data_IF_045534571371
#
_entry.id   IF_045534571371
#
_cell.length_a   1.000
_cell.length_b   1.000
_cell.length_c   1.000
_cell.angle_alpha   90.00
_cell.angle_beta   90.00
_cell.angle_gamma   90.00
#
_symmetry.space_group_name_H-M   'P 1'
#
loop_
_entity.id
_entity.type
_entity.pdbx_description
1 polymer ?
#
# COMPACT_ATOMS: atom_id res chain seq x y z
N UNK A 1 3.88 11.52 22.26
CA UNK A 1 4.47 10.31 21.40
C UNK A 1 4.58 10.55 19.75
N UNK A 2 5.69 11.11 19.24
CA UNK A 2 5.67 11.69 18.04
C UNK A 2 5.07 11.10 17.17
N UNK A 3 4.03 12.18 16.06
CA UNK A 3 3.48 11.99 14.64
C UNK A 3 4.76 11.24 13.91
N UNK A 4 4.94 10.00 13.77
CA UNK A 4 5.39 9.23 12.74
C UNK A 4 5.30 9.75 11.55
N UNK A 5 6.14 10.44 10.69
CA UNK A 5 6.70 11.31 9.41
C UNK A 5 5.55 9.66 8.45
N UNK A 6 4.30 10.34 8.43
CA UNK A 6 3.00 9.57 7.19
C UNK A 6 4.08 9.72 5.62
N UNK A 7 4.84 8.93 5.16
CA UNK A 7 5.18 8.84 4.12
C UNK A 7 4.41 8.88 3.01
N UNK A 8 3.99 9.67 2.42
CA UNK A 8 2.59 10.27 1.27
C UNK A 8 3.62 9.10 0.49
N UNK A 9 2.54 8.29 -0.27
CA UNK A 9 2.78 7.16 -1.43
C UNK A 9 1.90 8.14 -2.50
N UNK A 10 2.03 8.13 -3.55
CA UNK A 10 1.40 7.91 -4.74
C UNK A 10 1.55 7.07 -5.44
N UNK A 11 0.49 5.88 -5.79
CA UNK A 11 0.93 4.90 -6.63
C UNK A 11 0.07 5.43 -7.78
N UNK A 12 0.52 4.96 -8.76
CA UNK A 12 -0.48 4.85 -9.90
C UNK A 12 -1.21 3.88 -10.17
N UNK A 13 -2.26 3.56 -11.00
CA UNK A 13 -3.19 2.68 -10.98
C UNK A 13 -2.14 1.34 -11.77
N UNK A 14 -1.76 1.44 -11.93
CA UNK A 14 -0.13 0.68 -12.34
C UNK A 14 0.04 -0.31 -11.72
N UNK A 15 0.88 0.72 -10.70
CA UNK A 15 1.82 0.26 -9.42
C UNK A 15 0.87 -0.54 -8.18
N UNK A 16 -0.53 0.08 -8.03
CA UNK A 16 -1.47 0.20 -7.32
C UNK A 16 -2.16 -2.01 -7.79
N UNK A 17 -2.26 -1.98 -9.16
CA UNK A 17 -2.81 -3.19 -9.43
C UNK A 17 -1.76 -4.05 -9.14
N UNK A 18 -0.47 -4.01 -9.17
CA UNK A 18 1.03 -4.78 -9.03
C UNK A 18 1.15 -5.09 -8.01
N UNK A 19 0.51 -4.08 -6.93
CA UNK A 19 0.77 -4.13 -5.44
C UNK A 19 0.01 -4.98 -4.95
N UNK A 20 -1.83 -5.00 -5.02
CA UNK A 20 -2.46 -5.98 -5.23
C UNK A 20 -2.59 -7.30 -5.51
N UNK A 21 -1.93 -7.66 -7.01
CA UNK A 21 -1.55 -9.08 -7.09
C UNK A 21 -0.55 -9.45 -5.96
N UNK A 22 0.67 -8.63 -5.52
CA UNK A 22 1.68 -8.97 -4.56
C UNK A 22 1.06 -9.15 -3.40
N UNK A 23 0.27 -8.17 -2.91
CA UNK A 23 -0.40 -8.72 -1.71
C UNK A 23 -1.51 -10.30 -1.72
N UNK A 24 -1.95 -10.27 -3.06
CA UNK A 24 -2.99 -11.67 -2.61
C UNK A 24 -2.31 -12.92 -3.09
N UNK A 25 -1.47 -12.53 -3.97
CA UNK A 25 -0.71 -13.60 -4.79
C UNK A 25 -0.12 -15.00 -3.50
N UNK A 26 -0.19 -14.56 -2.34
CA UNK A 26 0.31 -15.69 -1.23
C UNK A 26 1.60 -16.11 -2.04
N UNK A 27 2.49 -16.38 -3.34
CA UNK A 27 3.79 -16.90 -3.28
C UNK A 27 4.63 -16.05 -2.99
N UNK A 28 4.47 -14.97 -3.19
CA UNK A 28 5.70 -13.87 -2.53
C UNK A 28 6.11 -14.23 -1.57
N UNK A 29 6.99 -13.31 -1.23
CA UNK A 29 7.71 -13.87 0.30
C UNK A 29 7.38 -12.80 1.51
N UNK A 30 7.11 -13.12 2.64
CA UNK A 30 6.06 -12.54 3.57
C UNK A 30 6.52 -10.77 3.70
N UNK A 31 7.90 -10.59 3.50
CA UNK A 31 8.45 -9.22 4.02
C UNK A 31 7.68 -8.58 2.59
N UNK A 32 7.80 -9.31 1.41
CA UNK A 32 7.13 -8.23 -0.05
C UNK A 32 5.76 -8.19 0.09
N UNK A 33 4.96 -9.08 0.46
CA UNK A 33 3.50 -9.44 1.12
C UNK A 33 2.99 -7.78 1.90
N UNK A 34 4.08 -7.56 2.91
CA UNK A 34 3.77 -6.96 4.44
C UNK A 34 3.80 -5.69 3.44
N UNK A 35 5.04 -5.66 3.15
CA UNK A 35 5.58 -4.16 2.19
C UNK A 35 4.37 -3.51 1.28
N UNK A 36 3.82 -4.23 0.08
CA UNK A 36 3.09 -4.27 -0.58
C UNK A 36 1.35 -3.70 0.10
N UNK A 37 1.54 -4.33 1.20
CA UNK A 37 0.18 -3.96 2.24
C UNK A 37 0.64 -2.52 2.52
N UNK A 38 1.41 -2.22 3.04
CA UNK A 38 2.25 -0.86 3.89
C UNK A 38 1.80 -0.05 2.78
N UNK A 39 2.48 0.03 1.56
CA UNK A 39 2.47 0.99 0.29
C UNK A 39 0.93 1.02 0.10
N UNK A 40 -0.04 0.40 -0.37
CA UNK A 40 -0.95 0.54 -0.68
C UNK A 40 -2.16 1.06 0.34
N UNK A 41 -1.80 0.87 1.84
CA UNK A 41 -2.51 1.72 2.82
C UNK A 41 -2.19 3.32 3.32
N UNK A 42 -0.67 3.26 2.54
CA UNK A 42 -0.10 4.76 2.91
C UNK A 42 -0.50 5.96 1.46
N UNK A 43 -1.18 4.97 0.45
CA UNK A 43 -1.36 5.25 -0.96
C UNK A 43 -2.56 6.58 -0.78
N UNK A 44 -2.41 8.12 -1.26
CA UNK A 44 -3.32 9.23 -0.98
C UNK A 44 -3.82 9.40 -2.25
N UNK A 45 -3.42 8.49 -3.64
CA UNK A 45 -4.29 8.24 -4.72
C UNK A 45 -5.17 8.86 -5.11
N UNK A 46 -5.71 9.91 -4.52
CA UNK A 46 -7.49 10.85 -4.99
C UNK A 46 -8.38 10.23 -4.63
N UNK A 47 -8.95 8.47 -4.02
CA UNK A 47 -9.83 8.28 -3.52
C UNK A 47 -9.86 7.82 -2.31
N UNK A 48 -8.87 7.09 -1.36
CA UNK A 48 -9.27 6.42 -0.46
C UNK A 48 -9.66 7.43 1.04
N UNK A 49 -10.72 8.06 0.81
CA UNK A 49 -11.75 9.03 1.81
C UNK A 49 -12.59 7.63 1.97
N UNK A 50 -12.47 6.65 2.37
CA UNK A 50 -13.41 5.43 2.80
C UNK A 50 -12.91 4.76 4.18
N UNK A 51 -12.79 5.47 5.25
CA UNK A 51 -13.91 5.09 6.28
C UNK A 51 -13.24 3.74 7.03
N UNK A 52 -12.15 3.37 8.14
CA UNK A 52 -12.59 2.02 8.59
C UNK A 52 -13.54 3.32 9.75
#
# INVERSE_FOLDING_TARGET
>A
MGRGRRVMVFLTSDQREKLEGISRNGHAPTKKILHAQVLLMCDESTQAKQKW
#
